data_IF_046552312503
#
_entry.id   IF_046552312503
#
_cell.length_a   1.000
_cell.length_b   1.000
_cell.length_c   1.000
_cell.angle_alpha   90.00
_cell.angle_beta   90.00
_cell.angle_gamma   90.00
#
_symmetry.space_group_name_H-M   'P 1'
#
loop_
_entity.id
_entity.type
_entity.pdbx_description
1 polymer ?
#
# COMPACT_ATOMS: atom_id res chain seq x y z
N UNK A 1 5.50 -18.22 -2.78
CA UNK A 1 5.14 -17.74 -2.99
C UNK A 1 5.15 -16.68 -2.99
N UNK A 2 5.57 -16.26 -2.64
CA UNK A 2 4.70 -15.65 -2.59
C UNK A 2 4.45 -15.51 -2.56
N UNK A 3 4.33 -14.93 -2.39
CA UNK A 3 3.18 -14.53 -2.18
C UNK A 3 2.47 -14.17 -1.78
N UNK A 4 2.51 -13.60 -1.38
CA UNK A 4 2.02 -12.97 -1.09
C UNK A 4 1.80 -12.27 -1.65
N UNK A 5 3.07 -11.05 -1.87
CA UNK A 5 2.48 -10.30 -1.90
C UNK A 5 2.91 -9.98 -3.58
N UNK A 6 3.20 -10.80 -3.87
CA UNK A 6 3.16 -10.57 -5.34
C UNK A 6 2.34 -11.17 -6.26
N UNK A 7 2.10 -12.21 -5.93
CA UNK A 7 1.80 -12.25 -6.44
C UNK A 7 0.78 -12.58 -6.71
N UNK A 8 0.57 -11.96 -7.19
CA UNK A 8 -0.41 -11.57 -7.08
C UNK A 8 -1.12 -10.97 -8.53
N UNK A 9 -0.57 -11.12 -8.53
CA UNK A 9 -1.12 -10.62 -8.78
C UNK A 9 -1.88 -10.86 -10.38
N UNK A 10 -2.70 -11.59 -10.38
CA UNK A 10 -3.07 -11.61 -11.18
C UNK A 10 -4.59 -10.95 -11.27
N UNK A 11 -4.63 -11.31 -10.58
CA UNK A 11 -6.13 -10.33 -10.09
C UNK A 11 -5.67 -9.05 -9.79
N UNK A 12 -4.74 -8.92 -9.71
CA UNK A 12 -4.87 -7.34 -9.23
C UNK A 12 -3.37 -7.03 -9.83
N UNK A 13 -3.13 -5.89 -10.40
CA UNK A 13 -2.46 -5.44 -10.41
C UNK A 13 -1.58 -4.63 -8.74
N UNK A 14 -0.19 -4.68 -8.55
CA UNK A 14 0.40 -4.22 -7.72
C UNK A 14 1.64 -3.78 -7.96
N UNK A 15 1.11 -1.98 -7.33
CA UNK A 15 2.21 -0.68 -7.45
C UNK A 15 2.72 -0.86 -6.54
N UNK A 16 4.01 -0.64 -6.82
CA UNK A 16 5.03 -0.57 -5.86
C UNK A 16 5.90 1.18 -5.93
N UNK A 17 5.79 1.56 -4.69
CA UNK A 17 6.34 2.78 -4.47
C UNK A 17 7.36 2.42 -3.31
N UNK A 18 8.51 2.88 -3.85
CA UNK A 18 9.80 3.01 -3.30
C UNK A 18 10.35 4.30 -2.72
N UNK A 19 9.90 4.58 -1.60
CA UNK A 19 10.44 5.68 -0.53
C UNK A 19 11.89 5.98 0.44
N UNK A 20 12.30 6.50 0.06
CA UNK A 20 13.65 7.00 1.08
C UNK A 20 13.11 7.11 2.29
N UNK A 21 14.06 7.66 3.36
CA UNK A 21 13.49 8.02 4.55
C UNK A 21 13.23 9.60 4.63
N UNK A 22 13.24 10.04 3.84
CA UNK A 22 12.96 11.81 3.58
C UNK A 22 11.30 11.55 3.51
N UNK A 23 10.95 12.74 4.29
CA UNK A 23 9.29 12.84 4.08
C UNK A 23 8.80 13.14 3.13
N UNK A 24 8.07 12.28 2.34
CA UNK A 24 7.53 12.59 1.35
C UNK A 24 5.73 12.10 1.22
N UNK A 25 4.63 12.42 0.56
CA UNK A 25 3.38 12.50 0.46
C UNK A 25 2.87 12.05 -1.04
N UNK A 26 2.11 11.19 -1.83
CA UNK A 26 1.65 11.09 -2.66
C UNK A 26 0.08 10.79 -3.07
N UNK A 27 -0.93 11.19 -4.23
CA UNK A 27 -1.53 10.61 -4.61
C UNK A 27 -2.12 10.59 -5.11
N UNK A 28 -2.27 8.83 -5.65
CA UNK A 28 -2.66 8.61 -7.27
C UNK A 28 -4.03 8.06 -7.54
N UNK A 29 -4.06 8.07 -8.45
CA UNK A 29 -5.67 7.04 -9.12
C UNK A 29 -5.19 6.33 -10.00
N UNK A 30 -5.82 5.55 -9.70
CA UNK A 30 -4.86 3.78 -10.31
C UNK A 30 -6.15 2.70 -9.95
N UNK A 31 -5.71 2.24 -11.16
CA UNK A 31 -7.13 0.91 -11.63
C UNK A 31 -8.37 1.03 -10.69
N UNK A 32 -8.74 2.69 -10.98
CA UNK A 32 -10.47 2.30 -10.39
C UNK A 32 -10.54 3.14 -8.99
N UNK A 33 -9.32 3.15 -8.81
CA UNK A 33 -9.07 3.51 -6.79
C UNK A 33 -8.47 4.73 -6.66
N UNK A 34 -8.21 4.94 -5.59
CA UNK A 34 -7.53 6.04 -5.00
C UNK A 34 -6.28 5.46 -4.02
N UNK A 35 -5.23 5.89 -4.48
CA UNK A 35 -3.93 5.52 -3.54
C UNK A 35 -3.35 6.45 -3.10
N UNK A 36 -2.88 6.84 -1.36
CA UNK A 36 -2.42 7.47 -0.82
C UNK A 36 -0.99 6.69 -0.20
N UNK A 37 -0.07 7.13 -0.11
CA UNK A 37 1.10 6.50 0.25
C UNK A 37 2.14 7.85 0.80
N UNK A 38 3.09 7.68 1.66
CA UNK A 38 4.02 8.35 1.70
C UNK A 38 5.11 8.26 3.18
N UNK A 39 5.92 8.52 3.24
CA UNK A 39 6.42 8.33 4.56
C UNK A 39 6.36 9.83 5.68
N UNK A 40 6.50 9.64 6.30
CA UNK A 40 6.43 10.77 7.40
C UNK A 40 7.51 10.90 8.64
N UNK A 41 7.63 11.27 9.44
CA UNK A 41 8.72 11.37 10.38
C UNK A 41 8.68 10.05 11.28
N UNK A 42 7.82 9.53 11.61
CA UNK A 42 7.40 8.20 12.63
C UNK A 42 6.65 7.01 11.44
N UNK A 43 6.28 6.79 10.72
CA UNK A 43 5.54 5.94 9.69
C UNK A 43 5.39 5.72 8.44
N UNK A 44 6.07 5.28 7.58
CA UNK A 44 5.16 4.59 6.03
C UNK A 44 3.64 4.32 6.46
N UNK A 45 3.40 5.02 5.26
CA UNK A 45 2.08 4.26 5.33
C UNK A 45 1.30 3.81 3.80
N UNK A 46 0.30 3.18 3.25
CA UNK A 46 -0.11 2.87 2.16
C UNK A 46 -2.03 2.88 2.64
N UNK A 47 -2.39 3.65 1.94
CA UNK A 47 -4.07 3.78 1.87
C UNK A 47 -4.61 3.68 0.67
N UNK A 48 -5.84 2.30 0.32
CA UNK A 48 -6.11 2.59 -0.64
C UNK A 48 -7.43 2.31 -0.73
N UNK A 49 -8.43 2.83 -1.57
CA UNK A 49 -9.94 2.61 -1.58
C UNK A 49 -10.10 2.48 -2.98
N UNK A 50 -11.54 1.75 -2.83
CA UNK A 50 -11.97 1.21 -4.44
C UNK A 50 -13.55 1.20 -4.56
N UNK A 51 -13.89 2.02 -4.97
CA UNK A 51 -15.61 2.17 -4.85
C UNK A 51 -16.30 0.81 -5.04
N UNK A 52 -16.01 0.19 -6.04
CA UNK A 52 -16.95 -1.42 -6.29
C UNK A 52 -16.15 -2.41 -6.27
N UNK A 53 -14.11 -3.13 -5.83
CA UNK A 53 -13.63 -4.15 -5.85
C UNK A 53 -13.08 -4.40 -3.97
N UNK A 54 -13.25 -5.40 -4.27
CA UNK A 54 -12.14 -5.96 -3.13
C UNK A 54 -11.00 -5.44 -3.17
N UNK A 55 -10.04 -4.99 -2.59
CA UNK A 55 -8.88 -4.12 -2.03
C UNK A 55 -7.71 -4.95 -1.06
N UNK A 56 -6.75 -4.25 -1.33
CA UNK A 56 -5.66 -4.48 0.14
C UNK A 56 -4.31 -2.96 -0.47
N UNK A 57 -4.08 -2.90 0.65
CA UNK A 57 -2.88 -2.18 1.10
C UNK A 57 -1.63 -2.50 1.68
N UNK A 58 -0.83 -2.37 1.35
CA UNK A 58 0.34 -2.93 2.07
C UNK A 58 2.23 -2.11 2.43
N UNK A 59 2.18 -1.73 3.54
CA UNK A 59 3.33 -0.64 4.19
C UNK A 59 4.33 -1.38 4.53
N UNK A 60 5.71 -1.70 4.22
CA UNK A 60 7.26 -1.70 4.35
C UNK A 60 7.88 -0.92 5.19
N UNK A 61 8.15 -0.87 6.59
CA UNK A 61 9.53 -0.35 6.95
C UNK A 61 10.14 -1.11 7.77
N UNK A 62 10.33 -0.83 9.15
CA UNK A 62 10.90 -1.61 9.68
C UNK A 62 10.48 -2.91 10.04
N UNK A 63 9.12 -3.47 9.68
CA UNK A 63 8.48 -4.51 9.52
C UNK A 63 6.98 -4.35 8.68
N UNK A 64 6.78 -5.77 8.10
CA UNK A 64 5.30 -5.20 6.75
C UNK A 64 4.18 -5.10 7.37
N UNK A 65 3.56 -4.45 6.84
CA UNK A 65 1.93 -3.98 8.02
C UNK A 65 0.97 -4.00 6.89
N UNK A 66 -0.14 -5.26 6.51
CA UNK A 66 -1.01 -5.12 5.51
C UNK A 66 -2.41 -4.68 6.28
N UNK A 67 -3.22 -4.44 5.34
CA UNK A 67 -4.56 -4.28 6.08
C UNK A 67 -5.52 -5.41 5.56
N UNK A 68 -5.03 -5.94 4.94
CA UNK A 68 -5.91 -7.63 4.56
C UNK A 68 -7.18 -6.78 3.63
N UNK A 69 -7.96 -7.70 2.85
CA UNK A 69 -8.67 -7.80 1.80
C UNK A 69 -9.62 -6.93 2.41
N UNK A 70 -9.88 -6.11 1.75
CA UNK A 70 -11.17 -4.56 2.55
C UNK A 70 -11.88 -4.73 1.42
N UNK A 71 -12.87 -5.03 1.78
CA UNK A 71 -14.61 -4.55 0.95
C UNK A 71 -14.11 -3.80 0.20
N UNK A 72 -15.14 -3.46 -1.29
CA UNK A 72 -15.63 -2.24 -1.64
C UNK A 72 -16.31 -0.77 -0.89
N UNK A 73 -16.02 -0.08 -1.10
CA UNK A 73 -16.01 1.43 -0.44
C UNK A 73 -16.02 1.41 1.22
N UNK A 74 -14.81 0.68 1.36
CA UNK A 74 -14.21 0.90 2.63
C UNK A 74 -12.27 1.07 2.24
N UNK A 75 -11.69 2.11 3.15
CA UNK A 75 -10.31 2.31 2.96
C UNK A 75 -9.55 1.44 3.28
N UNK A 76 -8.52 0.51 2.73
CA UNK A 76 -7.87 -0.24 3.01
C UNK A 76 -6.45 0.36 3.88
N UNK A 77 -6.27 0.23 4.76
CA UNK A 77 -4.99 1.23 5.69
C UNK A 77 -4.09 0.29 6.21
N UNK A 78 -2.87 0.50 6.11
CA UNK A 78 -1.49 0.06 6.30
C UNK A 78 -0.75 1.18 6.77
N UNK A 79 0.12 0.82 7.98
CA UNK A 79 1.39 1.58 8.12
C UNK A 79 2.29 1.09 9.31
N UNK A 80 3.25 1.35 9.31
CA UNK A 80 4.52 0.74 9.53
C UNK A 80 5.66 1.72 10.58
N UNK A 81 6.09 1.33 11.26
CA UNK A 81 7.36 2.30 11.44
C UNK A 81 8.15 2.25 10.41
N UNK A 82 8.73 3.79 10.12
CA UNK A 82 9.33 3.66 9.14
C UNK A 82 11.10 3.32 9.23
N UNK A 83 11.40 3.12 7.90
CA UNK A 83 13.30 2.20 8.04
C UNK A 83 13.61 3.70 7.75
N UNK A 84 14.82 3.62 8.54
CA UNK A 84 15.76 5.06 8.13
C UNK A 84 16.23 5.04 6.58
N UNK A 85 16.63 3.87 6.28
CA UNK A 85 16.63 3.99 4.68
C UNK A 85 15.43 3.99 3.24
N UNK A 86 14.74 2.33 3.68
CA UNK A 86 14.21 2.19 2.42
C UNK A 86 12.89 1.87 2.75
N UNK A 87 11.87 2.16 2.00
CA UNK A 87 10.57 2.30 2.75
C UNK A 87 9.63 1.70 1.51
N UNK A 88 8.53 0.94 1.56
CA UNK A 88 7.74 0.07 0.35
C UNK A 88 6.59 0.20 0.52
N UNK A 89 5.72 0.80 -0.51
CA UNK A 89 4.30 1.05 -0.28
C UNK A 89 3.32 -0.06 -1.94
N UNK A 90 2.11 -0.81 -1.30
CA UNK A 90 1.61 -1.47 -2.42
C UNK A 90 0.37 -1.32 -2.53
N UNK A 91 -0.11 -1.40 -3.18
CA UNK A 91 -1.42 -1.35 -3.48
C UNK A 91 -2.03 -3.17 -4.07
N UNK A 92 -3.19 -3.43 -4.00
CA UNK A 92 -3.84 -4.71 -4.97
C UNK A 92 -5.26 -4.40 -4.97
N UNK A 93 -5.50 -4.66 -6.05
CA UNK A 93 -7.29 -4.75 -6.35
C UNK A 93 -7.47 -6.61 -6.87
N UNK A 94 -8.70 -7.07 -6.74
CA UNK A 94 -8.97 -8.66 -6.51
C UNK A 94 -9.44 -8.33 -7.71
#
# INVERSE_FOLDING_TARGET
MNKKLISVSLSGLMLLGIISGVASAATVYAQGGKWEYGVGEKYVWSYYSHGSKYHASTAIGKYPSESGKTRPGVKAQASAEKSWSENQTYYKVY
#
